data_IF_935165060093
#
_entry.id   IF_935165060093
#
_cell.length_a   1.000
_cell.length_b   1.000
_cell.length_c   1.000
_cell.angle_alpha   90.00
_cell.angle_beta   90.00
_cell.angle_gamma   90.00
#
_symmetry.space_group_name_H-M   'P 1'
#
loop_
_entity.id
_entity.type
_entity.pdbx_description
1 polymer ?
#
# COMPACT_ATOMS: atom_id res chain seq x y z
N UNK A 1 -0.61 14.41 -2.45
CA UNK A 1 -0.16 12.87 -2.84
C UNK A 1 1.24 12.89 -1.78
N UNK A 2 0.68 11.38 -1.14
CA UNK A 2 1.23 10.77 0.12
C UNK A 2 2.79 10.13 -0.15
N UNK A 3 4.14 10.31 -0.19
CA UNK A 3 4.99 9.07 -0.69
C UNK A 3 4.83 8.38 0.80
N UNK A 4 4.21 6.88 0.71
CA UNK A 4 4.52 5.89 2.02
C UNK A 4 5.49 4.79 1.25
N UNK A 5 6.39 4.68 2.21
CA UNK A 5 7.46 3.84 1.83
C UNK A 5 6.19 2.84 2.30
N UNK A 6 5.95 1.05 1.67
CA UNK A 6 5.59 -0.03 2.19
C UNK A 6 6.71 -1.21 2.46
N UNK A 7 6.18 -2.25 2.92
CA UNK A 7 7.20 -3.33 2.76
C UNK A 7 6.57 -4.01 1.52
N UNK A 8 7.84 -4.64 0.48
CA UNK A 8 7.63 -5.25 -0.40
C UNK A 8 7.41 -6.87 -0.46
N UNK A 9 6.53 -7.59 -0.83
CA UNK A 9 6.89 -9.29 -0.71
C UNK A 9 6.59 -9.65 0.67
N UNK A 10 5.25 -9.19 1.44
CA UNK A 10 4.89 -9.74 2.84
C UNK A 10 3.74 -10.03 2.30
N UNK A 11 3.05 -11.37 2.02
CA UNK A 11 1.92 -11.54 1.87
C UNK A 11 1.06 -11.70 3.03
N UNK A 12 -0.26 -10.74 2.84
CA UNK A 12 -1.12 -10.04 3.40
C UNK A 12 -1.33 -8.83 3.98
N UNK A 13 0.53 -8.28 3.90
CA UNK A 13 0.95 -6.59 4.19
C UNK A 13 1.12 -5.73 3.11
N UNK A 14 1.79 -6.08 2.06
CA UNK A 14 1.78 -5.50 0.49
C UNK A 14 2.15 -7.02 -0.49
N UNK A 15 1.49 -6.91 -1.09
CA UNK A 15 1.72 -7.45 -2.53
C UNK A 15 1.43 -6.79 -3.74
N UNK A 16 2.15 -6.82 -4.86
CA UNK A 16 1.57 -6.42 -6.07
C UNK A 16 1.24 -7.11 -7.29
N UNK A 17 0.53 -6.96 -7.13
CA UNK A 17 -1.11 -8.11 -8.66
C UNK A 17 0.00 -7.95 -10.16
N UNK A 18 -0.43 -8.64 -10.63
CA UNK A 18 0.44 -8.48 -12.10
C UNK A 18 -0.11 -6.93 -13.12
N UNK A 19 -0.72 -6.72 -12.82
CA UNK A 19 -1.01 -4.91 -13.13
C UNK A 19 -0.44 -4.14 -12.97
N UNK A 20 0.42 -4.31 -11.35
CA UNK A 20 1.72 -3.50 -11.25
C UNK A 20 0.47 -2.56 -9.84
N UNK A 21 -0.60 -3.23 -9.73
CA UNK A 21 -1.50 -2.49 -8.48
C UNK A 21 -0.86 -2.77 -7.41
N UNK A 22 -0.36 -2.31 -6.09
CA UNK A 22 0.03 -2.47 -4.51
C UNK A 22 -1.54 -3.01 -3.80
N UNK A 23 -1.27 -3.90 -3.18
CA UNK A 23 -2.88 -3.99 -2.47
C UNK A 23 -1.96 -4.85 -1.30
N UNK A 24 -2.88 -4.75 -0.03
CA UNK A 24 -2.54 -5.23 1.37
C UNK A 24 -2.83 -3.93 2.30
N UNK A 25 -2.18 -4.37 3.66
CA UNK A 25 -2.70 -3.77 5.04
C UNK A 25 -1.69 -2.32 4.70
N UNK A 26 -0.21 -2.42 4.78
CA UNK A 26 0.25 -1.39 4.42
C UNK A 26 -0.24 -0.08 3.27
N UNK A 27 -0.38 -0.71 2.14
CA UNK A 27 -1.71 -0.29 1.14
C UNK A 27 -2.78 0.24 1.98
N UNK A 28 -3.36 0.16 2.11
CA UNK A 28 -4.78 0.86 2.74
C UNK A 28 -4.89 1.79 4.08
N UNK A 29 -3.75 0.91 4.39
CA UNK A 29 -3.41 2.34 5.60
C UNK A 29 -2.92 3.66 4.99
N UNK A 30 -1.44 3.33 4.55
CA UNK A 30 -1.19 4.71 3.62
C UNK A 30 -2.05 5.62 2.78
N UNK A 31 -3.41 4.68 2.10
CA UNK A 31 -4.67 5.28 1.91
C UNK A 31 -5.30 5.78 2.69
N UNK A 32 -5.54 5.50 3.71
CA UNK A 32 -6.56 6.34 4.48
C UNK A 32 -5.89 7.50 5.15
N UNK A 33 -4.39 7.42 5.76
CA UNK A 33 -3.75 8.69 6.08
C UNK A 33 -4.03 9.61 4.85
N UNK A 34 -3.99 9.51 3.42
CA UNK A 34 -3.75 10.00 2.17
C UNK A 34 -4.78 10.93 2.16
N UNK A 35 -6.38 10.19 2.91
CA UNK A 35 -7.64 10.93 2.77
C UNK A 35 -7.42 11.60 3.83
N UNK A 36 -6.61 11.34 4.74
CA UNK A 36 -7.28 12.28 6.29
C UNK A 36 -6.32 14.01 6.10
N UNK A 37 -5.60 14.01 5.49
CA UNK A 37 -4.28 15.12 5.05
C UNK A 37 -4.81 15.75 3.77
#
# INVERSE_FOLDING_TARGET
>A
MLRCGIHEGLAGFSTIDNQGNRSGFDVDFCRAISSAI
#
